data_IF_393338013801
#
_entry.id   IF_393338013801
#
_cell.length_a   1.000
_cell.length_b   1.000
_cell.length_c   1.000
_cell.angle_alpha   90.00
_cell.angle_beta   90.00
_cell.angle_gamma   90.00
#
_symmetry.space_group_name_H-M   'P 1'
#
loop_
_entity.id
_entity.type
_entity.pdbx_description
1 polymer ?
#
# COMPACT_ATOMS: atom_id res chain seq x y z
N UNK A 1 11.48 18.73 4.46
CA UNK A 1 10.91 18.63 3.62
C UNK A 1 10.83 20.52 2.88
N UNK A 2 10.59 21.07 3.93
CA UNK A 2 10.12 22.84 3.40
C UNK A 2 11.75 23.44 2.70
N UNK A 3 12.66 22.58 3.37
CA UNK A 3 14.04 22.99 3.10
C UNK A 3 14.70 23.06 1.99
N UNK A 4 14.36 21.49 1.46
CA UNK A 4 14.81 21.37 0.16
C UNK A 4 14.26 20.91 -0.81
N UNK A 5 12.71 21.05 -0.62
CA UNK A 5 12.06 20.17 -1.77
C UNK A 5 11.52 21.95 -2.35
N UNK A 6 11.96 22.21 -3.54
CA UNK A 6 12.17 23.64 -4.13
C UNK A 6 10.50 23.28 -4.54
N UNK A 7 10.21 22.68 -5.52
CA UNK A 7 8.83 22.48 -6.08
C UNK A 7 8.27 21.21 -6.29
N UNK A 8 7.14 20.53 -5.99
CA UNK A 8 5.64 20.87 -5.68
C UNK A 8 6.41 21.43 -4.31
N UNK A 9 5.05 22.30 -3.48
CA UNK A 9 5.21 22.21 -2.13
C UNK A 9 4.25 20.91 -1.41
N UNK A 10 3.56 20.26 -2.33
CA UNK A 10 3.12 19.01 -1.71
C UNK A 10 2.21 18.49 -2.91
N UNK A 11 2.22 16.91 -2.56
CA UNK A 11 1.40 16.44 -3.68
C UNK A 11 0.80 15.11 -3.24
N UNK A 12 -0.58 14.57 -3.77
CA UNK A 12 -1.20 13.32 -3.18
C UNK A 12 -0.18 11.95 -3.80
N UNK A 13 0.22 11.64 -1.95
CA UNK A 13 0.76 10.73 -1.80
C UNK A 13 -0.07 9.33 -2.00
N UNK A 14 -1.45 9.14 -1.94
CA UNK A 14 -2.33 8.72 -1.57
C UNK A 14 -1.61 7.68 -0.55
N UNK A 15 -2.83 6.28 -0.13
CA UNK A 15 -2.19 5.20 0.99
C UNK A 15 -2.85 4.27 0.98
N UNK A 16 -2.48 2.77 1.16
CA UNK A 16 -3.26 1.57 1.15
C UNK A 16 -3.50 1.53 2.66
N UNK A 17 -4.93 1.05 2.77
CA UNK A 17 -5.58 1.03 4.05
C UNK A 17 -6.64 -0.34 3.98
N UNK A 18 -6.64 -0.93 5.07
CA UNK A 18 -8.09 -2.26 4.91
C UNK A 18 -7.28 -3.67 5.71
N UNK A 19 -7.80 -4.54 5.84
CA UNK A 19 -7.30 -5.48 6.22
C UNK A 19 -7.24 -6.35 5.05
N UNK A 20 -6.48 -7.34 5.34
CA UNK A 20 -5.66 -8.67 4.08
C UNK A 20 -6.18 -10.09 4.82
N UNK A 21 -7.71 -10.14 4.78
CA UNK A 21 -8.66 -11.02 5.22
C UNK A 21 -8.39 -12.53 4.66
N UNK A 22 -8.29 -13.29 4.62
CA UNK A 22 -8.82 -14.59 3.69
C UNK A 22 -10.55 -14.75 3.24
N UNK A 23 -10.73 -15.21 1.87
CA UNK A 23 -9.68 -15.29 0.83
C UNK A 23 -9.21 -13.76 0.51
N UNK A 24 -7.41 -13.83 0.49
CA UNK A 24 -7.30 -12.61 -0.10
C UNK A 24 -7.81 -11.94 -1.87
N UNK A 25 -8.21 -10.77 -1.87
CA UNK A 25 -9.10 -10.43 -2.66
C UNK A 25 -7.81 -10.17 -4.12
N UNK A 26 -8.59 -10.76 -5.30
CA UNK A 26 -7.54 -11.01 -6.64
C UNK A 26 -7.00 -9.72 -7.07
N UNK A 27 -7.21 -9.00 -6.82
CA UNK A 27 -6.82 -7.49 -7.28
C UNK A 27 -5.37 -6.81 -5.98
N UNK A 28 -5.39 -7.55 -5.02
CA UNK A 28 -3.97 -6.87 -4.28
C UNK A 28 -2.79 -7.66 -5.14
N UNK A 29 -3.19 -9.14 -6.01
CA UNK A 29 -1.46 -9.39 -6.64
C UNK A 29 -0.79 -10.02 -5.36
N UNK A 30 -1.43 -10.70 -4.09
CA UNK A 30 -1.14 -11.04 -3.06
C UNK A 30 0.28 -12.22 -3.53
N UNK A 31 1.49 -12.01 -2.54
CA UNK A 31 2.77 -12.93 -2.72
C UNK A 31 2.21 -14.24 -2.38
N UNK A 32 2.88 -15.46 -2.37
CA UNK A 32 2.38 -17.13 -2.17
C UNK A 32 2.77 -16.72 -0.75
N UNK A 33 3.91 -15.86 -0.29
CA UNK A 33 3.68 -15.73 1.60
C UNK A 33 2.76 -15.37 2.27
N UNK A 34 2.04 -14.46 1.69
CA UNK A 34 0.72 -13.65 2.01
C UNK A 34 -0.10 -14.35 2.19
N UNK A 35 -0.16 -15.21 1.05
CA UNK A 35 -1.37 -16.32 0.94
C UNK A 35 -1.08 -17.18 2.05
N UNK A 36 -0.23 -17.45 2.29
CA UNK A 36 0.21 -18.75 3.22
C UNK A 36 -0.02 -18.14 4.79
N UNK A 37 0.62 -17.00 4.89
CA UNK A 37 0.88 -16.71 6.42
C UNK A 37 -1.41 -15.86 6.62
N UNK A 38 -2.15 -15.95 5.77
CA UNK A 38 -3.64 -15.62 6.14
C UNK A 38 -4.64 -16.63 5.97
N UNK A 39 -3.85 -18.02 5.29
CA UNK A 39 -5.13 -18.99 5.49
C UNK A 39 -4.82 -19.59 7.12
#
# INVERSE_FOLDING_TARGET
WQEWIIAPLGYVAFYCQGECAFPLNGHANATNHAIVQTL
#
